data_IF_067971745371
#
_entry.id   IF_067971745371
#
_cell.length_a   1.000
_cell.length_b   1.000
_cell.length_c   1.000
_cell.angle_alpha   90.00
_cell.angle_beta   90.00
_cell.angle_gamma   90.00
#
_symmetry.space_group_name_H-M   'P 1'
#
loop_
_entity.id
_entity.type
_entity.pdbx_description
1 polymer ?
#
# COMPACT_ATOMS: atom_id res chain seq x y z
N UNK A 1 -11.77 4.11 8.45
CA UNK A 1 -10.81 3.01 8.60
C UNK A 1 -9.81 2.79 9.83
N UNK A 2 -9.17 1.83 10.06
CA UNK A 2 -8.76 1.02 11.13
C UNK A 2 -7.46 1.20 11.71
N UNK A 3 -6.42 1.96 10.64
CA UNK A 3 -5.08 1.70 10.99
C UNK A 3 -4.21 0.56 11.12
N UNK A 4 -4.55 -0.35 11.17
CA UNK A 4 -3.97 -1.57 11.83
C UNK A 4 -4.52 -3.14 10.54
N UNK A 5 -4.47 -2.29 9.20
CA UNK A 5 -4.82 -3.44 8.54
C UNK A 5 -5.52 -4.35 8.28
N UNK A 6 -7.04 -4.66 9.09
CA UNK A 6 -8.04 -5.03 9.99
C UNK A 6 -9.34 -4.65 8.67
N UNK A 7 -9.18 -3.69 7.72
CA UNK A 7 -10.47 -3.40 7.12
C UNK A 7 -9.97 -2.99 5.35
N UNK A 8 -8.40 -3.15 4.93
CA UNK A 8 -8.93 -3.25 3.61
C UNK A 8 -8.52 -1.79 3.35
N UNK A 9 -9.26 -0.68 4.03
CA UNK A 9 -9.14 0.53 3.13
C UNK A 9 -7.81 1.14 2.66
N UNK A 10 -6.79 0.87 3.28
CA UNK A 10 -5.36 1.50 3.11
C UNK A 10 -4.54 0.60 1.87
N UNK A 11 -5.44 -0.41 1.16
CA UNK A 11 -4.87 -1.31 0.86
C UNK A 11 -4.02 -0.68 -0.74
N UNK A 12 -2.83 -0.89 -1.17
CA UNK A 12 -2.16 -0.44 -2.43
C UNK A 12 -1.59 -2.00 -2.90
N UNK A 13 -2.36 -2.29 -3.76
CA UNK A 13 -1.87 -3.62 -4.07
C UNK A 13 -2.02 -4.99 -3.12
N UNK A 14 -0.45 -5.25 -3.08
CA UNK A 14 -0.72 -6.41 -2.44
C UNK A 14 -0.40 -6.09 -0.78
N UNK A 15 -0.16 -4.72 -0.73
CA UNK A 15 0.79 -3.78 0.37
C UNK A 15 -0.98 -3.74 1.88
N UNK A 16 -1.13 -2.84 2.52
CA UNK A 16 -1.42 -2.42 3.45
C UNK A 16 -0.81 -1.44 3.86
N UNK A 17 -0.99 0.22 3.80
CA UNK A 17 -0.16 0.76 3.81
C UNK A 17 -0.02 1.22 5.02
N UNK A 18 -1.01 1.38 5.62
CA UNK A 18 -1.21 1.23 7.57
C UNK A 18 -0.55 0.29 8.15
N UNK A 19 0.05 -0.53 7.70
CA UNK A 19 0.85 -2.03 8.07
C UNK A 19 2.21 -1.84 7.84
N UNK A 20 2.37 -1.53 6.21
CA UNK A 20 3.69 -1.74 5.43
C UNK A 20 4.24 -0.66 4.96
N UNK A 21 3.57 0.36 4.96
CA UNK A 21 3.96 2.18 4.52
C UNK A 21 4.17 2.44 5.68
N UNK A 22 3.85 4.29 5.29
CA UNK A 22 3.62 4.96 4.25
C UNK A 22 4.62 4.86 2.95
N UNK A 23 6.10 4.59 3.49
CA UNK A 23 7.16 4.58 2.78
C UNK A 23 7.59 3.57 2.04
N UNK A 24 7.17 3.50 0.19
CA UNK A 24 7.71 2.67 0.14
C UNK A 24 9.12 2.87 -1.21
N UNK A 25 9.79 2.19 -1.13
CA UNK A 25 11.00 2.16 -2.45
C UNK A 25 10.39 1.89 -3.87
N UNK A 26 11.09 2.49 -5.07
CA UNK A 26 11.01 2.29 -5.85
C UNK A 26 10.56 1.07 -6.56
N UNK A 27 11.31 0.32 -6.19
CA UNK A 27 11.52 -1.67 -6.73
C UNK A 27 9.74 -1.85 -6.37
N UNK A 28 9.85 -1.44 -4.97
CA UNK A 28 8.96 -2.45 -4.43
C UNK A 28 7.30 -1.73 -5.12
N UNK A 29 6.99 -0.58 -5.58
CA UNK A 29 6.48 0.11 -6.17
C UNK A 29 6.29 0.00 -8.19
N UNK A 30 7.51 -0.16 -8.65
CA UNK A 30 7.11 0.18 -10.25
C UNK A 30 6.59 -1.03 -10.71
N UNK A 31 6.48 -2.00 -10.35
CA UNK A 31 5.34 -3.03 -11.12
C UNK A 31 3.87 -2.92 -10.74
N UNK A 32 3.69 -1.76 -9.89
CA UNK A 32 2.17 -1.59 -9.40
C UNK A 32 1.49 -0.38 -10.22
N UNK A 33 0.34 -0.53 -11.29
CA UNK A 33 -0.10 0.38 -12.18
C UNK A 33 -0.95 1.29 -11.58
N UNK A 34 -1.33 1.29 -10.13
CA UNK A 34 -2.53 2.03 -9.13
C UNK A 34 -1.42 2.78 -7.91
N UNK A 35 -0.21 2.48 -8.38
CA UNK A 35 1.01 3.65 -7.70
C UNK A 35 1.08 4.89 -8.33
N UNK A 36 0.35 5.09 -9.88
CA UNK A 36 0.97 5.61 -10.60
C UNK A 36 -0.12 6.59 -11.60
N UNK A 37 -1.55 5.81 -11.70
CA UNK A 37 -2.50 6.00 -12.27
C UNK A 37 -2.88 7.44 -11.28
#
# INVERSE_FOLDING_TARGET
SCGLGKCGHCRLGPYHVCYEGPVFTYEQLQGLPEAWD
#
